data_IF_733494006817
#
_entry.id   IF_733494006817
#
_cell.length_a   1.000
_cell.length_b   1.000
_cell.length_c   1.000
_cell.angle_alpha   90.00
_cell.angle_beta   90.00
_cell.angle_gamma   90.00
#
_symmetry.space_group_name_H-M   'P 1'
#
loop_
_entity.id
_entity.type
_entity.pdbx_description
1 polymer ?
#
# COMPACT_ATOMS: atom_id res chain seq x y z
N UNK A 1 -19.91 12.75 25.06
CA UNK A 1 -19.75 11.84 24.67
C UNK A 1 -19.31 11.22 23.56
N UNK A 2 -18.30 11.70 22.57
CA UNK A 2 -18.12 11.74 21.42
C UNK A 2 -16.19 10.85 21.25
N UNK A 3 -15.63 11.05 21.96
CA UNK A 3 -14.51 10.33 22.25
C UNK A 3 -14.16 9.22 21.95
N UNK A 4 -15.73 8.05 22.42
CA UNK A 4 -15.16 6.67 23.09
C UNK A 4 -15.50 6.18 21.16
N UNK A 5 -16.47 6.70 20.66
CA UNK A 5 -16.80 6.42 19.02
C UNK A 5 -15.60 6.35 17.97
N UNK A 6 -14.83 7.25 18.53
CA UNK A 6 -13.70 7.26 17.65
C UNK A 6 -12.57 5.87 17.94
N UNK A 7 -12.69 5.57 18.92
CA UNK A 7 -11.57 4.59 19.34
C UNK A 7 -11.78 2.84 19.20
N UNK A 8 -13.27 2.73 18.95
CA UNK A 8 -14.00 1.73 18.62
C UNK A 8 -13.98 1.04 17.15
N UNK A 9 -13.83 2.65 16.55
CA UNK A 9 -14.12 2.71 15.04
C UNK A 9 -12.74 1.97 14.43
N UNK A 10 -11.01 2.34 14.64
CA UNK A 10 -10.09 1.94 14.27
C UNK A 10 -9.91 0.14 14.24
N UNK A 11 -10.58 -0.58 15.19
CA UNK A 11 -10.80 -1.51 15.37
C UNK A 11 -11.27 -2.58 14.25
N UNK A 12 -12.70 -1.73 13.63
CA UNK A 12 -13.26 -3.21 12.92
C UNK A 12 -12.75 -2.98 11.33
N UNK A 13 -11.79 -1.99 11.16
CA UNK A 13 -11.46 -1.58 9.59
C UNK A 13 -10.16 -3.09 9.82
N UNK A 14 -9.66 -3.33 10.92
CA UNK A 14 -8.33 -4.63 10.82
C UNK A 14 -8.94 -5.99 10.84
N UNK A 15 -10.12 -6.60 10.51
CA UNK A 15 -10.54 -7.23 11.29
C UNK A 15 -11.36 -8.50 10.21
N UNK A 16 -11.22 -8.00 8.79
CA UNK A 16 -12.32 -8.09 7.00
C UNK A 16 -11.64 -8.75 6.45
N UNK A 17 -10.06 -8.57 6.48
CA UNK A 17 -8.76 -9.28 5.26
C UNK A 17 -8.30 -10.34 5.78
N UNK A 18 -8.78 -11.26 6.09
CA UNK A 18 -8.51 -12.57 6.50
C UNK A 18 -9.32 -13.51 5.83
N UNK A 19 -9.65 -13.70 4.61
CA UNK A 19 -10.09 -14.68 3.43
C UNK A 19 -9.35 -14.56 2.10
N UNK A 20 -8.09 -15.25 1.97
CA UNK A 20 -8.05 -15.83 0.74
C UNK A 20 -6.32 -16.19 0.83
N UNK A 21 -5.94 -16.71 2.03
CA UNK A 21 -4.67 -18.10 2.10
C UNK A 21 -5.04 -19.06 2.70
N UNK A 22 -5.54 -19.61 2.77
CA UNK A 22 -5.65 -20.91 3.39
C UNK A 22 -4.97 -22.52 2.43
N UNK A 23 -4.09 -22.49 2.62
CA UNK A 23 -2.94 -24.19 2.72
C UNK A 23 -2.02 -24.18 2.34
N UNK A 24 -1.58 -25.10 2.58
CA UNK A 24 0.02 -25.73 3.39
C UNK A 24 0.90 -24.86 3.73
N UNK A 25 2.06 -24.44 4.58
CA UNK A 25 2.10 -25.96 5.36
C UNK A 25 2.27 -25.72 6.91
N UNK A 26 2.22 -26.21 7.80
CA UNK A 26 2.76 -26.14 9.56
C UNK A 26 3.92 -25.49 9.36
N UNK A 27 4.41 -24.28 9.79
CA UNK A 27 5.41 -23.87 10.49
C UNK A 27 5.48 -23.67 12.12
N UNK A 28 5.62 -24.29 12.55
CA UNK A 28 5.79 -23.76 14.14
C UNK A 28 6.19 -22.55 14.70
N UNK A 29 4.95 -21.47 14.24
CA UNK A 29 5.59 -20.34 15.25
C UNK A 29 6.26 -20.59 16.42
N UNK A 30 7.52 -20.66 16.37
CA UNK A 30 8.44 -20.32 17.53
C UNK A 30 8.20 -18.90 17.63
N UNK A 31 7.79 -18.63 19.11
CA UNK A 31 7.66 -17.10 19.18
C UNK A 31 8.42 -15.89 18.93
N UNK A 32 8.09 -14.92 18.18
CA UNK A 32 9.52 -13.66 18.16
C UNK A 32 10.19 -13.99 19.59
N UNK A 33 11.69 -13.94 19.45
CA UNK A 33 12.57 -13.92 20.43
C UNK A 33 13.19 -12.37 20.13
N UNK A 34 13.93 -11.99 20.92
CA UNK A 34 14.40 -10.27 21.14
C UNK A 34 16.02 -10.92 20.63
N UNK A 35 16.32 -10.00 19.87
CA UNK A 35 17.59 -10.36 19.03
C UNK A 35 18.28 -9.15 19.04
N UNK A 36 19.33 -8.78 18.36
CA UNK A 36 20.02 -7.87 17.82
C UNK A 36 20.79 -7.43 16.39
N UNK A 37 19.75 -7.19 15.47
CA UNK A 37 19.64 -7.69 14.09
C UNK A 37 20.10 -6.52 13.61
N UNK A 38 19.79 -4.70 13.89
CA UNK A 38 20.12 -3.70 13.49
C UNK A 38 20.88 -3.46 14.80
N UNK A 39 21.66 -2.16 14.74
CA UNK A 39 22.44 -1.68 15.73
C UNK A 39 21.38 -0.20 15.78
N UNK A 40 21.37 -0.11 17.15
CA UNK A 40 20.74 0.86 17.74
C UNK A 40 18.86 0.81 17.55
N UNK A 41 18.93 -0.44 17.03
CA UNK A 41 17.28 -0.65 16.97
C UNK A 41 16.93 -2.17 18.02
N UNK A 42 15.35 -2.23 18.27
CA UNK A 42 14.67 -2.94 19.22
C UNK A 42 14.24 -4.14 18.53
N UNK A 43 15.20 -5.18 18.03
CA UNK A 43 14.68 -6.13 16.83
C UNK A 43 13.91 -7.43 17.56
N UNK A 44 12.99 -8.26 17.22
CA UNK A 44 12.19 -9.46 17.42
C UNK A 44 12.30 -10.31 15.99
N UNK A 45 13.59 -11.53 16.40
CA UNK A 45 13.77 -12.55 15.37
C UNK A 45 12.60 -14.07 15.18
N UNK A 46 12.14 -14.16 14.40
CA UNK A 46 12.14 -15.98 14.15
C UNK A 46 13.06 -16.38 12.68
N UNK A 47 12.95 -17.42 12.76
CA UNK A 47 13.47 -18.06 11.29
C UNK A 47 13.01 -17.30 10.14
N UNK A 48 11.82 -16.84 9.95
CA UNK A 48 10.99 -16.64 8.75
C UNK A 48 11.36 -14.84 8.79
N UNK A 49 11.42 -13.94 9.88
CA UNK A 49 11.14 -12.55 9.95
C UNK A 49 11.92 -11.93 11.01
N UNK A 50 12.19 -11.17 10.97
CA UNK A 50 13.34 -9.80 11.82
C UNK A 50 11.96 -8.68 11.52
N UNK A 51 11.24 -8.11 13.19
CA UNK A 51 10.55 -6.83 12.91
C UNK A 51 11.73 -6.22 13.68
N UNK A 52 12.41 -4.90 13.46
CA UNK A 52 12.91 -4.15 14.66
C UNK A 52 12.27 -2.71 14.41
N UNK A 53 12.26 -2.40 15.82
CA UNK A 53 11.53 -0.98 15.93
C UNK A 53 12.55 0.14 16.12
N UNK A 54 12.38 1.64 15.95
CA UNK A 54 13.25 2.45 16.57
C UNK A 54 12.87 3.88 17.06
N UNK A 55 12.68 4.00 18.27
CA UNK A 55 12.41 4.97 19.07
C UNK A 55 13.32 6.47 18.87
N UNK A 56 14.33 6.68 18.04
CA UNK A 56 15.41 7.21 18.15
C UNK A 56 15.39 8.18 17.16
N UNK A 57 16.46 8.86 16.65
CA UNK A 57 16.73 9.28 15.64
C UNK A 57 17.51 8.53 14.38
N UNK A 58 16.84 8.35 13.32
CA UNK A 58 17.20 7.75 12.38
C UNK A 58 18.57 7.62 12.10
N UNK A 59 19.48 6.61 11.88
CA UNK A 59 20.71 6.95 11.45
C UNK A 59 21.05 7.22 10.32
N UNK A 60 22.18 7.82 9.50
CA UNK A 60 22.14 8.46 8.03
C UNK A 60 22.37 6.96 7.22
N UNK A 61 22.90 5.80 7.45
CA UNK A 61 22.67 4.38 7.40
C UNK A 61 22.49 3.91 8.28
N UNK A 62 21.66 2.77 8.02
CA UNK A 62 21.54 1.43 9.28
C UNK A 62 22.86 0.29 9.46
N UNK A 63 22.82 -0.16 10.50
CA UNK A 63 24.23 -0.85 10.39
C UNK A 63 23.77 -2.47 10.63
N UNK A 64 24.04 -3.33 9.64
CA UNK A 64 23.39 -5.06 9.85
C UNK A 64 24.70 -5.27 11.08
N UNK A 65 24.28 -6.29 11.87
CA UNK A 65 24.60 -6.99 12.73
C UNK A 65 25.30 -8.07 12.17
N UNK A 66 26.89 -8.83 12.11
CA UNK A 66 27.28 -9.42 10.84
C UNK A 66 26.56 -11.02 11.28
N UNK A 67 25.84 -11.48 12.59
CA UNK A 67 25.65 -12.74 12.86
C UNK A 67 23.90 -12.78 12.23
N UNK A 68 23.57 -11.38 12.15
CA UNK A 68 21.87 -11.43 11.65
C UNK A 68 21.76 -11.60 10.15
N UNK A 69 23.15 -11.03 9.42
CA UNK A 69 23.05 -11.82 8.02
C UNK A 69 22.12 -13.01 7.45
N UNK A 70 21.69 -12.73 6.52
CA UNK A 70 21.34 -13.72 5.24
C UNK A 70 20.31 -14.38 5.76
N UNK A 71 19.62 -13.99 7.11
CA UNK A 71 18.75 -15.41 7.56
C UNK A 71 16.85 -15.36 7.45
N UNK A 72 16.75 -13.97 6.78
CA UNK A 72 15.29 -13.65 7.03
C UNK A 72 14.44 -13.63 5.63
N UNK A 73 13.28 -13.99 5.46
CA UNK A 73 12.51 -14.06 4.16
C UNK A 73 11.40 -12.59 4.21
N UNK A 74 11.70 -12.38 5.56
CA UNK A 74 10.46 -10.85 5.45
C UNK A 74 11.44 -9.92 6.51
N UNK A 75 11.31 -9.21 6.53
CA UNK A 75 11.44 -7.46 7.34
C UNK A 75 11.01 -6.41 7.18
N UNK A 76 10.60 -5.87 8.71
CA UNK A 76 9.80 -5.39 8.91
C UNK A 76 10.93 -4.28 9.61
N UNK A 77 10.95 -2.86 9.50
CA UNK A 77 11.39 -1.61 10.09
C UNK A 77 9.81 -0.90 10.74
N UNK A 78 9.60 -0.13 11.80
CA UNK A 78 8.39 0.54 12.74
C UNK A 78 9.60 1.46 13.17
N UNK A 79 9.56 2.95 12.50
CA UNK A 79 10.51 4.24 12.66
C UNK A 79 9.51 4.68 13.50
N UNK A 80 9.52 5.58 14.49
CA UNK A 80 9.41 6.62 15.70
C UNK A 80 10.91 7.42 16.06
N UNK A 81 10.02 8.89 15.31
CA UNK A 81 11.06 9.79 15.99
C UNK A 81 10.24 11.35 17.03
N UNK A 82 10.94 11.67 17.60
CA UNK A 82 10.15 13.12 18.30
C UNK A 82 10.49 13.99 17.14
N UNK A 83 11.65 13.90 16.41
CA UNK A 83 12.64 14.89 15.43
C UNK A 83 11.88 14.72 14.20
N UNK A 84 12.61 15.54 12.93
CA UNK A 84 12.36 15.26 11.61
C UNK A 84 12.98 13.88 11.59
N UNK A 85 12.22 12.83 10.35
CA UNK A 85 12.81 11.56 10.30
C UNK A 85 13.53 12.08 8.69
N UNK A 86 14.78 11.94 8.24
CA UNK A 86 15.39 12.04 6.76
C UNK A 86 16.15 10.57 6.21
N UNK A 87 15.30 10.34 5.39
CA UNK A 87 15.73 8.94 4.57
C UNK A 87 16.35 9.26 3.13
N UNK A 88 17.28 9.22 3.26
CA UNK A 88 18.53 8.96 2.02
C UNK A 88 18.56 7.99 1.51
N UNK A 89 19.39 7.84 0.02
CA UNK A 89 18.99 6.99 -0.50
C UNK A 89 20.16 5.91 0.18
N UNK A 90 20.84 5.86 0.73
CA UNK A 90 21.52 4.78 2.05
C UNK A 90 21.04 4.44 2.60
N UNK A 91 20.12 4.95 3.17
CA UNK A 91 19.36 4.88 4.58
C UNK A 91 19.02 3.31 4.78
N UNK A 92 18.35 2.75 4.17
CA UNK A 92 17.32 1.66 3.91
C UNK A 92 18.63 0.77 3.43
N UNK A 93 19.72 1.06 2.60
CA UNK A 93 19.96 0.45 1.41
C UNK A 93 20.73 -1.52 2.31
N UNK A 94 21.44 -1.03 3.25
CA UNK A 94 22.07 -1.85 3.71
C UNK A 94 21.05 -3.32 4.37
N UNK A 95 19.75 -3.16 4.95
CA UNK A 95 18.41 -4.17 4.46
C UNK A 95 18.77 -5.27 4.17
N UNK A 96 19.40 -5.12 2.70
CA UNK A 96 19.41 -6.24 1.92
C UNK A 96 20.32 -7.58 2.67
N UNK A 97 21.22 -6.96 2.86
CA UNK A 97 22.04 -8.20 4.47
C UNK A 97 21.50 -9.03 5.01
N UNK A 98 19.63 -8.83 5.57
CA UNK A 98 19.22 -9.46 5.97
C UNK A 98 18.32 -10.90 5.34
N UNK A 99 18.32 -10.47 4.53
CA UNK A 99 17.55 -11.24 3.49
C UNK A 99 18.36 -12.75 2.87
N UNK A 100 17.82 -13.72 3.65
CA UNK A 100 18.43 -15.31 3.12
C UNK A 100 18.73 -15.01 1.43
N UNK A 101 19.86 -15.64 0.90
CA UNK A 101 20.02 -15.77 -0.27
C UNK A 101 19.36 -16.84 -1.01
N UNK A 102 19.00 -17.88 -0.51
CA UNK A 102 18.27 -18.89 -1.49
C UNK A 102 16.87 -18.57 -0.84
N UNK A 103 15.88 -17.69 -0.66
CA UNK A 103 15.12 -17.03 -0.47
C UNK A 103 14.14 -17.19 -2.03
N UNK A 104 12.37 -17.54 -1.86
CA UNK A 104 11.63 -17.35 -3.19
C UNK A 104 10.44 -16.20 -3.02
N UNK A 105 10.90 -15.56 -1.78
CA UNK A 105 9.93 -14.58 -1.30
C UNK A 105 11.12 -13.63 -0.47
N UNK A 106 10.99 -12.24 -0.64
CA UNK A 106 11.68 -11.35 -0.48
C UNK A 106 10.46 -9.93 0.05
N UNK A 107 10.32 -10.07 1.26
CA UNK A 107 9.58 -8.80 2.12
C UNK A 107 9.53 -7.68 2.93
N UNK A 108 9.73 -6.62 2.46
CA UNK A 108 10.18 -5.07 3.05
C UNK A 108 9.04 -4.56 3.12
N UNK A 109 8.78 -4.55 4.54
CA UNK A 109 7.62 -3.30 5.44
C UNK A 109 8.44 -2.42 5.77
N UNK A 110 7.80 -0.89 5.93
CA UNK A 110 8.52 -0.10 6.72
C UNK A 110 6.93 0.83 6.92
N UNK A 111 7.30 1.24 7.97
CA UNK A 111 6.26 1.71 8.65
C UNK A 111 6.70 3.06 9.85
N UNK A 112 6.34 4.63 9.51
CA UNK A 112 6.63 5.14 10.00
C UNK A 112 5.28 5.91 10.95
N UNK A 113 5.43 5.66 11.56
CA UNK A 113 4.43 5.77 12.76
C UNK A 113 3.95 7.02 13.48
N UNK A 114 5.34 7.70 13.78
CA UNK A 114 5.16 9.20 14.94
C UNK A 114 6.73 10.01 13.94
N UNK A 115 6.45 11.29 13.48
CA UNK A 115 7.09 11.87 13.39
C UNK A 115 7.34 13.48 13.27
N UNK A 116 7.79 14.40 13.58
CA UNK A 116 7.70 15.82 13.38
C UNK A 116 7.93 16.32 12.22
N UNK A 117 8.32 15.43 10.75
CA UNK A 117 8.99 15.60 9.67
C UNK A 117 9.39 14.43 8.84
N UNK A 118 8.99 14.22 7.96
CA UNK A 118 9.50 13.30 6.99
C UNK A 118 9.96 13.75 5.67
N UNK A 119 10.75 13.41 5.88
CA UNK A 119 12.25 13.68 4.83
C UNK A 119 12.21 12.54 3.64
N UNK A 120 12.00 12.02 2.50
CA UNK A 120 12.17 10.64 1.81
C UNK A 120 12.80 11.75 0.30
N UNK A 121 14.27 11.55 0.53
CA UNK A 121 14.77 12.61 -0.19
C UNK A 121 15.78 12.24 -2.06
N UNK A 122 15.25 10.97 -2.04
CA UNK A 122 16.10 9.92 -3.09
C UNK A 122 15.01 9.68 -3.88
N UNK A 123 15.19 9.79 -5.37
CA UNK A 123 14.17 9.00 -6.21
C UNK A 123 15.04 7.75 -6.01
N UNK A 124 13.92 6.81 -6.31
CA UNK A 124 13.98 5.49 -5.96
C UNK A 124 14.77 4.73 -4.67
N UNK A 125 13.89 5.35 -3.77
CA UNK A 125 15.32 4.80 -2.32
C UNK A 125 14.49 3.34 -2.29
N UNK A 126 13.38 2.76 -2.71
CA UNK A 126 13.11 1.61 -2.01
C UNK A 126 13.49 0.42 -3.30
N UNK A 127 14.42 0.93 -4.29
CA UNK A 127 14.74 -0.18 -5.08
C UNK A 127 15.96 -0.72 -4.72
N UNK A 128 16.89 -0.18 -3.51
CA UNK A 128 17.80 -1.21 -2.96
C UNK A 128 17.58 -1.72 -1.81
N UNK A 129 16.57 -1.88 -1.44
CA UNK A 129 16.19 -2.57 -0.32
C UNK A 129 16.33 -4.16 -0.65
N UNK A 130 15.98 -4.09 -1.82
CA UNK A 130 16.16 -5.86 -2.31
C UNK A 130 17.60 -6.45 -2.73
N UNK A 131 18.01 -7.60 -2.75
CA UNK A 131 19.44 -7.92 -3.40
C UNK A 131 18.94 -7.89 -4.79
N UNK A 132 20.02 -7.26 -5.30
CA UNK A 132 20.30 -6.86 -6.40
C UNK A 132 20.19 -8.56 -7.65
N UNK A 133 20.55 -9.30 -7.04
CA UNK A 133 20.96 -10.72 -7.70
C UNK A 133 20.02 -11.76 -7.41
N UNK A 134 18.64 -11.33 -7.17
CA UNK A 134 17.49 -12.06 -6.95
C UNK A 134 17.44 -13.55 -7.93
N UNK A 135 17.22 -14.67 -7.57
CA UNK A 135 16.75 -15.84 -8.49
C UNK A 135 15.89 -15.39 -9.53
N UNK A 136 15.30 -15.83 -10.40
CA UNK A 136 14.35 -15.21 -11.38
C UNK A 136 12.99 -15.52 -11.47
N UNK A 137 12.85 -16.60 -10.40
CA UNK A 137 11.51 -16.79 -9.87
C UNK A 137 11.38 -16.08 -8.67
N UNK A 138 12.09 -15.51 -7.73
CA UNK A 138 11.86 -14.46 -6.27
C UNK A 138 11.00 -13.72 -6.86
N UNK A 139 10.27 -13.73 -5.71
CA UNK A 139 8.98 -12.59 -5.50
C UNK A 139 9.81 -11.17 -4.82
N UNK A 140 9.23 -10.13 -5.15
CA UNK A 140 9.57 -8.84 -3.68
C UNK A 140 8.34 -8.46 -3.61
N UNK A 141 8.15 -7.91 -2.80
CA UNK A 141 6.73 -7.92 -1.98
C UNK A 141 7.50 -6.34 -0.70
N UNK A 142 7.18 -4.99 -0.77
CA UNK A 142 7.09 -3.91 -0.48
C UNK A 142 5.81 -3.01 0.05
N UNK A 143 5.62 -2.91 1.10
CA UNK A 143 4.77 -2.17 2.19
C UNK A 143 5.39 -1.08 2.80
N UNK A 144 4.68 0.23 2.21
CA UNK A 144 4.93 1.89 3.11
C UNK A 144 3.91 1.70 3.70
N UNK A 145 4.21 2.37 4.77
CA UNK A 145 3.01 3.18 5.71
C UNK A 145 3.20 4.17 6.51
N UNK A 146 2.62 5.29 6.22
CA UNK A 146 2.83 6.73 6.82
C UNK A 146 1.54 6.75 7.44
N UNK A 147 1.98 7.33 8.97
CA UNK A 147 0.97 7.15 10.21
C UNK A 147 1.82 9.00 10.53
N UNK A 148 1.02 9.73 9.93
CA UNK A 148 0.89 11.18 11.17
C UNK A 148 0.05 11.82 10.15
N UNK A 149 -0.89 12.70 10.38
CA UNK A 149 -2.14 13.27 9.35
C UNK A 149 -1.23 15.26 9.92
N UNK A 150 -1.06 15.03 10.90
CA UNK A 150 -0.74 16.57 11.57
C UNK A 150 0.69 17.39 10.80
N UNK A 151 1.66 16.52 9.97
CA UNK A 151 2.77 16.64 9.34
C UNK A 151 2.30 16.67 7.61
N UNK A 152 2.80 17.39 7.01
CA UNK A 152 2.74 16.83 5.43
C UNK A 152 4.07 16.76 5.45
N UNK A 153 4.40 15.83 4.78
CA UNK A 153 5.86 14.97 4.48
C UNK A 153 6.61 15.61 3.23
N UNK A 154 7.67 15.91 3.27
CA UNK A 154 8.44 16.32 2.39
C UNK A 154 9.14 14.89 0.95
N UNK A 155 7.90 14.72 0.45
CA UNK A 155 8.26 13.48 -0.06
C UNK A 155 8.65 13.62 -1.59
N UNK A 156 9.64 12.85 -2.11
CA UNK A 156 10.14 13.02 -3.01
C UNK A 156 9.36 12.54 -4.44
N UNK A 157 9.33 13.34 -5.44
CA UNK A 157 7.89 12.75 -6.38
C UNK A 157 8.08 11.51 -7.13
N UNK A 158 9.34 11.02 -6.89
CA UNK A 158 10.42 9.70 -7.96
C UNK A 158 10.39 8.58 -6.78
N UNK A 159 9.77 8.87 -5.67
CA UNK A 159 9.61 7.48 -4.56
C UNK A 159 10.27 6.59 -5.39
N UNK A 160 9.30 5.62 -6.12
CA UNK A 160 8.95 4.70 -6.53
C UNK A 160 9.71 4.44 -8.28
N UNK A 161 10.70 5.54 -8.50
CA UNK A 161 10.96 5.48 -10.02
C UNK A 161 11.74 4.38 -10.01
N UNK A 162 11.27 3.77 -11.38
CA UNK A 162 12.26 2.37 -11.52
C UNK A 162 12.14 0.91 -10.72
N UNK A 163 11.10 1.39 -9.65
CA UNK A 163 10.74 0.15 -8.58
C UNK A 163 10.65 -1.14 -9.83
N UNK A 164 11.43 -2.52 -9.32
CA UNK A 164 10.55 -3.27 -9.69
C UNK A 164 10.35 -4.79 -8.50
N UNK A 165 8.81 -4.59 -8.83
CA UNK A 165 7.97 -5.22 -7.48
C UNK A 165 7.14 -6.32 -8.25
N UNK A 166 7.36 -7.07 -7.56
CA UNK A 166 5.79 -7.76 -8.09
C UNK A 166 4.48 -7.66 -6.97
N UNK A 167 4.94 -6.80 -6.13
CA UNK A 167 3.62 -6.37 -4.83
C UNK A 167 4.01 -5.03 -4.44
N UNK A 168 3.46 -3.88 -4.33
CA UNK A 168 3.65 -2.97 -3.83
C UNK A 168 2.31 -2.43 -2.90
N UNK A 169 2.48 -2.04 -1.93
CA UNK A 169 1.33 -1.84 -1.03
C UNK A 169 1.79 -0.27 -0.05
N UNK A 170 0.71 0.80 -0.47
CA UNK A 170 1.19 1.81 -0.03
C UNK A 170 -0.55 2.20 1.17
N UNK A 171 0.18 2.67 2.00
CA UNK A 171 -0.90 3.02 3.24
C UNK A 171 -0.46 4.50 3.52
N UNK A 172 -0.98 5.65 3.24
CA UNK A 172 -0.80 6.89 3.41
C UNK A 172 -1.69 7.69 4.04
N UNK A 173 -2.07 8.28 4.96
CA UNK A 173 -3.14 8.89 5.59
C UNK A 173 -3.07 10.45 4.93
N UNK A 174 -2.01 11.00 4.27
CA UNK A 174 -2.63 12.42 3.46
C UNK A 174 -2.20 12.47 1.91
N UNK A 175 -2.63 13.67 1.36
CA UNK A 175 -2.58 13.37 -0.26
C UNK A 175 -1.08 13.91 -0.80
N UNK A 176 -0.24 13.10 -1.24
CA UNK A 176 0.74 12.95 -2.20
C UNK A 176 1.45 14.12 -2.83
N UNK A 177 2.60 14.65 -2.61
CA UNK A 177 2.92 15.73 -3.54
C UNK A 177 3.07 15.66 -4.81
N UNK A 178 3.09 14.68 -5.73
CA UNK A 178 3.60 14.37 -6.72
C UNK A 178 2.08 13.67 -7.58
N UNK A 179 2.57 13.69 -8.72
CA UNK A 179 1.38 12.95 -10.07
C UNK A 179 1.57 11.69 -9.69
N UNK A 180 0.99 10.32 -10.61
CA UNK A 180 1.00 8.94 -10.52
C UNK A 180 2.13 8.97 -11.48
N UNK A 181 2.55 9.74 -12.43
CA UNK A 181 3.28 9.28 -13.40
C UNK A 181 4.64 9.74 -13.24
N UNK A 182 5.13 11.02 -12.09
CA UNK A 182 6.33 11.00 -11.45
C UNK A 182 6.54 10.06 -10.44
N UNK A 183 5.68 9.42 -9.54
CA UNK A 183 5.94 9.18 -8.39
C UNK A 183 6.47 7.13 -8.89
N UNK A 184 5.92 6.63 -9.79
CA UNK A 184 6.25 5.71 -10.61
C UNK A 184 6.70 5.21 -11.72
N UNK A 185 7.28 6.68 -12.53
CA UNK A 185 7.85 6.64 -13.49
C UNK A 185 9.22 5.56 -13.55
N UNK A 186 8.94 4.56 -15.33
CA UNK A 186 9.91 3.24 -15.23
C UNK A 186 9.20 2.43 -14.35
N UNK A 187 8.77 2.57 -13.62
CA UNK A 187 7.85 1.47 -12.20
C UNK A 187 7.65 -0.28 -13.08
N UNK A 188 8.29 -1.00 -12.36
CA UNK A 188 7.14 -2.44 -13.08
C UNK A 188 6.92 -2.77 -12.37
N UNK A 189 5.66 -3.02 -11.99
CA UNK A 189 4.89 -3.63 -10.29
C UNK A 189 3.47 -4.75 -11.03
N UNK A 190 3.25 -5.78 -10.47
CA UNK A 190 2.68 -6.73 -11.16
C UNK A 190 1.29 -6.33 -9.92
N UNK A 191 1.36 -6.08 -8.97
CA UNK A 191 0.44 -5.85 -8.22
C UNK A 191 0.56 -4.37 -7.33
N UNK A 192 0.06 -3.34 -7.47
CA UNK A 192 -0.15 -1.80 -6.52
C UNK A 192 -1.23 -1.49 -6.14
N UNK A 193 -1.45 -1.87 -4.41
CA UNK A 193 -2.34 -1.31 -4.03
C UNK A 193 -1.96 -0.17 -3.54
N UNK A 194 -3.26 1.15 -3.42
CA UNK A 194 -3.12 2.26 -2.83
C UNK A 194 -4.55 2.19 -1.89
N UNK A 195 -3.56 2.63 -0.50
CA UNK A 195 -5.01 2.74 0.84
C UNK A 195 -4.62 3.78 1.13
N UNK A 196 -5.72 4.53 1.02
CA UNK A 196 -6.16 6.27 2.30
C UNK A 196 -5.33 7.21 0.39
N UNK A 197 -4.54 8.03 0.75
CA UNK A 197 -4.08 9.31 0.76
C UNK A 197 -4.02 9.79 -0.79
N UNK A 198 -4.67 10.96 -1.03
CA UNK A 198 -4.90 11.03 -3.12
C UNK A 198 -3.67 11.47 -3.50
N UNK A 199 -3.30 10.23 -4.41
CA UNK A 199 -2.46 10.72 -5.60
C UNK A 199 -3.18 11.48 -7.23
N UNK A 200 -2.32 12.80 -7.35
CA UNK A 200 -2.93 13.22 -8.89
C UNK A 200 -2.71 12.57 -9.81
N UNK A 201 -3.25 12.41 -10.36
CA UNK A 201 -3.00 12.22 -12.18
C UNK A 201 -2.92 12.99 -12.97
N UNK A 202 -1.82 12.90 -13.41
CA UNK A 202 -1.43 13.57 -14.60
C UNK A 202 -1.30 13.36 -16.28
N UNK A 203 -2.63 13.32 -16.42
CA UNK A 203 -3.02 12.73 -18.32
C UNK A 203 -2.15 13.52 -19.58
N UNK A 204 -1.25 14.77 -18.99
CA UNK A 204 -0.55 15.01 -20.10
C UNK A 204 1.35 14.61 -19.71
N UNK A 205 1.33 13.91 -19.03
CA UNK A 205 2.54 13.15 -18.77
C UNK A 205 2.48 11.66 -19.54
N UNK A 206 3.30 11.13 -20.23
CA UNK A 206 3.30 10.09 -20.63
C UNK A 206 3.92 9.03 -19.46
N UNK A 207 2.77 7.62 -19.44
CA UNK A 207 3.46 6.99 -18.24
C UNK A 207 4.42 5.82 -18.85
N UNK A 208 5.72 5.69 -18.78
CA UNK A 208 6.70 4.72 -19.30
C UNK A 208 6.83 3.54 -18.54
N UNK A 209 6.21 3.00 -17.20
CA UNK A 209 6.53 1.79 -16.22
C UNK A 209 5.14 1.54 -16.94
N UNK A 210 4.98 0.12 -16.12
CA UNK A 210 3.94 -1.27 -16.13
C UNK A 210 3.57 -1.38 -15.17
N UNK A 211 2.09 -1.22 -14.91
CA UNK A 211 1.32 -1.44 -13.74
C UNK A 211 0.14 -2.60 -14.08
N UNK A 212 0.48 -3.74 -13.69
CA UNK A 212 -0.74 -4.81 -14.53
C UNK A 212 -1.71 -4.77 -13.25
N UNK A 213 -2.13 -4.82 -12.39
CA UNK A 213 -2.91 -4.45 -12.03
C UNK A 213 -3.03 -3.56 -10.74
N UNK A 214 -3.80 -2.68 -10.76
CA UNK A 214 -4.39 -1.38 -9.61
C UNK A 214 -5.07 -1.43 -8.86
N UNK A 215 -5.12 -1.62 -7.48
CA UNK A 215 -5.90 -1.80 -6.54
C UNK A 215 -6.00 -0.27 -6.21
N UNK A 216 -7.01 0.23 -5.60
CA UNK A 216 -7.76 1.32 -4.81
C UNK A 216 -8.37 1.19 -3.85
N UNK A 217 -8.20 1.30 -2.68
CA UNK A 217 -8.81 1.25 -1.63
C UNK A 217 -9.24 2.55 -0.81
N UNK A 218 -10.24 3.08 -0.55
CA UNK A 218 -10.43 4.41 -0.33
C UNK A 218 -12.16 4.27 0.37
N UNK A 219 -12.06 5.17 1.61
CA UNK A 219 -13.18 5.43 2.32
C UNK A 219 -13.67 6.54 1.23
N UNK A 220 -14.93 6.46 0.65
CA UNK A 220 -15.53 8.23 0.02
C UNK A 220 -16.90 8.41 -0.35
N UNK A 221 -17.15 9.30 0.13
CA UNK A 221 -18.87 9.92 -0.21
C UNK A 221 -19.27 9.34 -1.24
N UNK A 222 -18.54 9.50 -2.29
CA UNK A 222 -19.16 9.63 -3.91
C UNK A 222 -18.25 8.29 -4.84
N UNK A 223 -18.88 8.00 -5.95
CA UNK A 223 -18.30 6.97 -6.69
C UNK A 223 -18.08 8.06 -8.29
N UNK A 224 -17.08 8.46 -7.81
CA UNK A 224 -16.36 9.72 -8.66
C UNK A 224 -14.88 9.50 -9.65
N UNK A 225 -14.83 10.04 -10.24
CA UNK A 225 -13.13 10.52 -11.04
C UNK A 225 -12.36 11.24 -9.62
N UNK A 226 -12.74 11.98 -9.56
CA UNK A 226 -12.09 13.40 -7.90
C UNK A 226 -11.65 11.77 -6.99
N UNK A 227 -12.25 11.06 -6.23
CA UNK A 227 -12.22 9.94 -5.40
C UNK A 227 -11.64 9.28 -6.14
N UNK A 228 -11.38 8.76 -7.34
CA UNK A 228 -10.91 7.39 -7.56
C UNK A 228 -10.25 7.69 -9.35
N UNK A 229 -9.43 8.26 -9.89
CA UNK A 229 -9.03 8.74 -11.00
C UNK A 229 -8.66 7.59 -11.61
N UNK A 230 -8.62 8.08 -12.54
CA UNK A 230 -8.30 6.90 -13.77
C UNK A 230 -6.55 7.05 -13.54
N UNK A 231 -6.16 5.62 -13.65
CA UNK A 231 -4.42 5.37 -13.92
C UNK A 231 -3.74 4.91 -14.92
N UNK A 232 -3.00 4.64 -15.14
CA UNK A 232 -2.18 4.10 -16.40
C UNK A 232 -1.74 2.92 -15.85
N UNK A 233 -2.80 2.41 -15.66
CA UNK A 233 -2.89 0.59 -15.75
C UNK A 233 -3.51 -0.63 -15.99
N UNK A 234 -2.81 -1.85 -16.22
CA UNK A 234 -3.67 -2.93 -17.26
C UNK A 234 -5.33 -2.89 -17.06
N UNK A 235 -4.81 -3.11 -15.42
CA UNK A 235 -6.16 -3.83 -14.94
C UNK A 235 -6.67 -2.34 -13.20
N UNK A 236 -7.47 -2.37 -12.98
CA UNK A 236 -7.88 -1.36 -12.03
C UNK A 236 -9.38 -2.40 -10.95
N UNK A 237 -8.86 -2.46 -10.00
CA UNK A 237 -9.76 -2.91 -9.08
C UNK A 237 -10.03 -1.86 -7.91
N UNK A 238 -11.42 -1.05 -7.67
CA UNK A 238 -11.92 -0.38 -6.91
C UNK A 238 -12.68 -1.20 -5.79
N UNK A 239 -11.99 -0.63 -4.15
CA UNK A 239 -12.56 -1.02 -3.03
C UNK A 239 -13.27 0.13 -2.15
N UNK A 240 -14.41 0.95 -2.59
CA UNK A 240 -15.10 1.95 -2.19
C UNK A 240 -16.10 1.84 -1.18
N UNK A 241 -15.56 2.48 0.04
CA UNK A 241 -16.20 2.42 1.43
C UNK A 241 -17.00 3.11 1.83
N UNK A 242 -17.89 3.10 2.63
CA UNK A 242 -18.86 4.32 2.45
C UNK A 242 -19.27 5.22 2.21
N UNK A 243 -19.64 4.89 0.97
CA UNK A 243 -20.40 5.33 -0.39
C UNK A 243 -21.87 5.50 -0.01
N UNK A 244 -22.01 7.29 0.30
CA UNK A 244 -23.11 8.00 0.29
C UNK A 244 -24.27 8.22 -0.96
N UNK A 245 -23.35 8.41 -2.08
CA UNK A 245 -23.89 9.19 -3.13
C UNK A 245 -23.43 8.31 -4.57
N UNK A 246 -24.17 7.50 -5.39
CA UNK A 246 -24.11 7.11 -6.11
C UNK A 246 -24.46 7.68 -8.11
N UNK A 247 -25.03 8.74 -7.92
CA UNK A 247 -25.70 9.71 -9.28
C UNK A 247 -24.48 10.67 -9.21
N UNK A 248 -23.65 10.56 -9.54
CA UNK A 248 -22.41 11.62 -10.40
C UNK A 248 -22.57 11.98 -11.90
N UNK A 249 -22.53 12.95 -12.20
CA UNK A 249 -22.75 13.60 -13.95
C UNK A 249 -21.15 13.56 -14.03
N UNK A 250 -20.33 13.39 -13.35
CA UNK A 250 -19.24 12.85 -13.59
C UNK A 250 -18.62 11.67 -13.33
N UNK A 251 -19.39 10.71 -13.79
CA UNK A 251 -18.60 8.90 -13.71
C UNK A 251 -17.26 9.09 -13.95
N UNK A 252 -16.00 8.12 -13.99
CA UNK A 252 -15.36 7.86 -14.62
C UNK A 252 -15.10 7.04 -15.68
N UNK A 253 -14.72 7.30 -16.59
CA UNK A 253 -15.01 6.16 -17.87
C UNK A 253 -13.27 5.03 -17.89
N UNK A 254 -13.95 4.22 -16.98
CA UNK A 254 -12.68 3.11 -16.65
C UNK A 254 -12.93 1.75 -17.82
N UNK A 255 -11.80 2.17 -18.97
CA UNK A 255 -11.76 1.26 -20.01
C UNK A 255 -11.30 -0.65 -19.65
N UNK A 256 -10.45 0.03 -18.44
CA UNK A 256 -9.81 -1.25 -17.60
C UNK A 256 -10.03 -1.57 -16.03
N UNK A 257 -11.37 -1.13 -15.75
CA UNK A 257 -12.17 -1.71 -14.25
C UNK A 257 -12.73 -3.18 -14.57
N UNK A 258 -11.89 -3.67 -14.15
CA UNK A 258 -11.77 -5.05 -13.73
C UNK A 258 -12.89 -5.46 -12.30
N UNK A 259 -12.55 -4.53 -11.42
CA UNK A 259 -13.42 -4.93 -10.04
C UNK A 259 -13.84 -4.08 -9.48
N UNK A 260 -15.11 -3.89 -9.16
CA UNK A 260 -15.56 -2.47 -8.19
C UNK A 260 -16.60 -3.49 -6.74
N UNK A 261 -16.02 -3.27 -5.87
CA UNK A 261 -16.50 -3.46 -4.36
C UNK A 261 -16.97 -2.47 -4.11
N UNK A 262 -18.26 -2.66 -3.61
CA UNK A 262 -18.87 -1.12 -3.02
C UNK A 262 -19.38 -1.87 -1.92
N UNK A 263 -19.20 -0.91 -0.63
CA UNK A 263 -19.58 -0.63 0.99
C UNK A 263 -20.31 -0.18 1.25
N UNK A 264 -21.47 0.38 1.71
CA UNK A 264 -22.23 1.19 1.69
C UNK A 264 -23.04 1.28 3.22
N UNK A 265 -23.43 2.48 4.01
CA UNK A 265 -24.41 2.41 4.75
C UNK A 265 -25.87 2.46 4.57
N UNK A 266 -25.89 2.73 2.73
CA UNK A 266 -27.20 3.33 2.39
C UNK A 266 -27.63 2.49 1.04
N UNK A 267 -29.40 2.75 0.98
CA UNK A 267 -29.55 2.01 0.45
C UNK A 267 -29.21 2.73 -1.50
N UNK A 268 -29.21 1.47 -2.01
CA UNK A 268 -28.35 1.72 -3.95
C UNK A 268 -29.68 1.95 -4.39
N UNK A 269 -29.48 2.77 -4.94
CA UNK A 269 -30.52 3.71 -5.80
C UNK A 269 -30.80 2.87 -7.55
N UNK A 270 -31.56 3.22 -8.07
CA UNK A 270 -31.70 2.13 -9.43
C UNK A 270 -30.68 3.15 -10.26
N UNK A 271 -30.13 1.82 -11.04
CA UNK A 271 -28.90 3.28 -12.16
C UNK A 271 -27.76 3.25 -11.60
N UNK A 272 -27.63 2.90 -10.13
CA UNK A 272 -26.33 3.18 -9.08
C UNK A 272 -25.06 3.12 -10.24
N UNK A 273 -24.84 1.68 -10.78
CA UNK A 273 -23.58 1.42 -11.54
C UNK A 273 -23.93 1.37 -13.02
N UNK A 274 -24.72 2.25 -13.50
CA UNK A 274 -25.01 2.54 -15.26
C UNK A 274 -23.58 2.95 -15.76
N UNK A 275 -22.73 3.87 -15.41
CA UNK A 275 -21.78 4.33 -15.90
C UNK A 275 -20.51 3.43 -15.75
N UNK A 276 -20.77 2.31 -15.83
CA UNK A 276 -19.29 1.11 -14.89
C UNK A 276 -20.01 0.19 -16.06
N UNK A 277 -19.87 0.13 -16.98
CA UNK A 277 -20.78 -0.86 -18.26
C UNK A 277 -19.71 -2.01 -18.24
N UNK A 278 -17.83 -1.90 -17.90
CA UNK A 278 -16.98 -2.73 -18.40
C UNK A 278 -16.63 -3.40 -17.61
N UNK A 279 -17.26 -3.13 -16.52
CA UNK A 279 -17.14 -3.94 -15.27
C UNK A 279 -17.03 -5.62 -15.30
N UNK A 280 -16.01 -6.58 -14.91
CA UNK A 280 -16.49 -7.52 -15.00
C UNK A 280 -16.69 -8.72 -13.65
N UNK A 281 -16.19 -7.82 -12.79
CA UNK A 281 -16.89 -8.40 -11.17
C UNK A 281 -17.43 -6.92 -10.50
N UNK A 282 -18.93 -7.51 -10.05
CA UNK A 282 -18.83 -6.26 -9.02
C UNK A 282 -19.53 -6.88 -7.30
N UNK A 283 -19.14 -6.68 -6.85
CA UNK A 283 -19.48 -7.15 -5.44
C UNK A 283 -20.19 -5.57 -4.32
N UNK A 284 -21.20 -6.32 -3.56
CA UNK A 284 -22.01 -4.98 -3.19
C UNK A 284 -21.99 -5.46 -1.82
N UNK A 285 -21.81 -5.07 -0.63
CA UNK A 285 -22.43 -4.49 0.64
C UNK A 285 -22.61 -3.39 1.04
N UNK A 286 -24.13 -3.59 1.63
CA UNK A 286 -25.27 -2.40 2.22
C UNK A 286 -25.63 -2.69 3.39
N UNK A 287 -26.17 -2.05 4.28
CA UNK A 287 -26.41 -1.95 5.42
C UNK A 287 -28.00 -1.77 5.28
N UNK A 288 -28.67 -1.26 4.34
CA UNK A 288 -29.88 -1.22 3.92
C UNK A 288 -30.45 -2.35 2.82
N UNK A 289 -31.44 -1.62 1.59
CA UNK A 289 -31.83 -2.70 0.39
C UNK A 289 -30.93 -2.19 -1.17
N UNK A 290 -31.26 -2.77 -1.52
CA UNK A 290 -30.88 -2.55 -3.55
C UNK A 290 -31.91 -2.54 -4.21
N UNK A 291 -31.86 -1.25 -4.77
CA UNK A 291 -33.34 -1.45 -5.94
C UNK A 291 -32.85 -2.27 -6.72
N UNK A 292 -33.91 -2.82 -7.15
CA UNK A 292 -34.07 -3.76 -8.06
C UNK A 292 -33.20 -3.28 -9.31
N UNK A 293 -33.37 -2.39 -10.52
CA UNK A 293 -32.86 -1.53 -11.31
C UNK A 293 -31.31 -0.81 -11.01
N UNK A 294 -30.95 -0.99 -9.90
CA UNK A 294 -29.32 -0.89 -9.43
C UNK A 294 -28.17 -1.49 -10.87
N UNK A 295 -28.53 -2.37 -11.18
CA UNK A 295 -27.64 -3.00 -11.99
C UNK A 295 -27.86 -2.77 -13.35
N UNK A 296 -28.54 -1.88 -13.83
CA UNK A 296 -29.32 -1.85 -14.82
C UNK A 296 -28.03 -0.74 -15.48
N UNK A 297 -27.44 -1.19 -17.03
CA UNK A 297 -26.56 -0.81 -18.12
C UNK A 297 -24.91 -1.45 -17.49
N UNK A 298 -25.21 -2.73 -16.68
CA UNK A 298 -23.90 -3.47 -16.82
C UNK A 298 -24.18 -4.47 -17.83
N UNK A 299 -23.13 -4.44 -19.02
CA UNK A 299 -23.47 -5.02 -19.77
C UNK A 299 -22.52 -6.69 -19.95
N UNK A 300 -21.68 -6.87 -19.09
CA UNK A 300 -20.65 -7.74 -19.13
C UNK A 300 -20.86 -8.52 -17.63
N UNK A 301 -21.42 -8.26 -16.78
CA UNK A 301 -21.81 -9.06 -15.08
C UNK A 301 -22.36 -10.61 -15.97
#
# INVERSE_FOLDING_TARGET
>A
MLRIALLTLIFLVSLTSSFIVRKSTSRRQSDPQYCHAIEDFDCKCSYYRVTCTNDHDLPLTINILPNERHKYQSIELIITAPQDIHVNNHTLEPVKELYKLDGDIFEFRIIFEKFAGLHLSSPGIFNRVFPENLPSDARTYLTLEIYNPEVSPQDNPNLFQNLHADSLELYVVYPWSGTFQQLFDGANIKYLRLSGGDIRSDLSRSFTGIISRLELAKQATVLSVQNFPVYPAHEIIINAFYITDFNTEHSPNYNNLAELRVFTPERIPANAFRQFSNIRTLQISTDKDIDPRALNGLTHL
#
